data_IF_364842489377
#
_entry.id   IF_364842489377
#
_cell.length_a   1.000
_cell.length_b   1.000
_cell.length_c   1.000
_cell.angle_alpha   90.00
_cell.angle_beta   90.00
_cell.angle_gamma   90.00
#
_symmetry.space_group_name_H-M   'P 1'
#
loop_
_entity.id
_entity.type
_entity.pdbx_description
1 polymer ?
#
# COMPACT_ATOMS: atom_id res chain seq x y z
N UNK A 1 7.43 3.74 -30.67
CA UNK A 1 7.37 4.80 -29.46
C UNK A 1 7.75 4.48 -28.45
N UNK A 2 8.90 4.94 -28.32
CA UNK A 2 9.69 3.80 -26.85
C UNK A 2 8.99 4.83 -25.96
N UNK A 3 8.34 3.68 -24.85
CA UNK A 3 7.98 4.60 -23.46
C UNK A 3 8.88 4.86 -22.49
N UNK A 4 9.06 6.32 -21.71
CA UNK A 4 10.61 6.23 -21.54
C UNK A 4 10.39 5.34 -19.82
N UNK A 5 11.43 4.98 -19.33
CA UNK A 5 11.76 4.34 -18.50
C UNK A 5 10.94 4.61 -17.03
N UNK A 6 11.34 5.84 -16.85
CA UNK A 6 10.35 6.44 -15.84
C UNK A 6 8.94 6.01 -16.11
N UNK A 7 8.48 6.00 -17.10
CA UNK A 7 6.73 5.94 -17.20
C UNK A 7 6.59 4.43 -17.05
N UNK A 8 7.53 3.58 -17.41
CA UNK A 8 7.28 2.24 -16.89
C UNK A 8 7.37 1.58 -15.37
N UNK A 9 8.05 2.70 -14.91
CA UNK A 9 8.53 2.50 -13.70
C UNK A 9 7.07 2.89 -12.70
N UNK A 10 6.75 4.22 -12.77
CA UNK A 10 5.83 4.48 -12.42
C UNK A 10 4.20 3.46 -12.77
N UNK A 11 4.45 2.80 -14.24
CA UNK A 11 2.93 1.80 -13.94
C UNK A 11 3.36 0.61 -12.93
N UNK A 12 4.39 -0.09 -13.02
CA UNK A 12 4.68 -0.96 -12.19
C UNK A 12 4.65 -0.89 -10.81
N UNK A 13 4.52 0.81 -10.47
CA UNK A 13 4.65 1.04 -8.60
C UNK A 13 3.14 0.81 -8.64
N UNK A 14 2.25 1.32 -9.56
CA UNK A 14 0.80 1.34 -9.78
C UNK A 14 0.52 -0.31 -9.17
N UNK A 15 0.80 -0.88 -10.21
CA UNK A 15 0.50 -2.18 -10.22
C UNK A 15 1.05 -3.40 -9.00
N UNK A 16 2.15 -3.10 -8.48
CA UNK A 16 2.57 -3.42 -7.28
C UNK A 16 1.62 -2.80 -6.02
N UNK A 17 1.01 -1.51 -6.11
CA UNK A 17 0.31 -1.10 -4.86
C UNK A 17 -1.19 -1.76 -5.22
N UNK A 18 -1.45 -2.24 -6.25
CA UNK A 18 -2.64 -2.97 -6.13
C UNK A 18 -2.38 -4.68 -6.36
N UNK A 19 -1.50 -5.39 -6.40
CA UNK A 19 -1.42 -6.88 -6.68
C UNK A 19 0.28 -6.98 -6.90
N UNK A 20 0.52 -7.91 -5.67
CA UNK A 20 1.98 -8.55 -5.44
C UNK A 20 2.00 -9.59 -6.70
N UNK A 21 0.88 -10.28 -6.73
CA UNK A 21 0.63 -11.24 -7.98
C UNK A 21 1.05 -10.66 -9.84
N UNK A 22 0.53 -9.54 -9.57
CA UNK A 22 0.37 -8.41 -11.59
C UNK A 22 1.93 -8.61 -11.33
N UNK A 23 2.73 -7.82 -9.89
CA UNK A 23 3.82 -7.02 -10.29
C UNK A 23 4.59 -8.51 -10.46
N UNK A 24 5.06 -9.63 -9.74
CA UNK A 24 5.42 -10.63 -10.18
C UNK A 24 5.36 -11.27 -11.94
N UNK A 25 3.84 -11.60 -12.13
CA UNK A 25 3.48 -11.71 -13.01
C UNK A 25 3.90 -10.87 -14.70
N UNK A 26 3.82 -9.07 -14.05
CA UNK A 26 4.33 -8.31 -15.03
C UNK A 26 6.24 -8.32 -15.26
N UNK A 27 7.04 -8.73 -14.33
CA UNK A 27 8.10 -8.86 -13.71
C UNK A 27 8.30 -10.60 -14.90
N UNK A 28 7.72 -11.24 -14.86
CA UNK A 28 8.07 -12.86 -15.61
C UNK A 28 8.14 -11.89 -17.33
N UNK A 29 7.25 -11.36 -17.12
CA UNK A 29 6.92 -11.60 -19.45
C UNK A 29 7.95 -10.67 -19.83
N UNK A 30 9.05 -9.67 -19.47
CA UNK A 30 9.72 -8.79 -19.78
C UNK A 30 10.83 -8.52 -18.64
N UNK A 31 11.80 -8.43 -19.84
CA UNK A 31 13.11 -8.31 -18.47
C UNK A 31 13.48 -7.28 -17.80
N UNK A 32 13.20 -5.90 -18.46
CA UNK A 32 13.22 -4.75 -18.00
C UNK A 32 12.29 -4.61 -16.98
N UNK A 33 10.60 -5.01 -16.13
CA UNK A 33 10.22 -4.94 -15.26
C UNK A 33 10.91 -6.01 -13.91
N UNK A 34 11.80 -7.27 -14.47
CA UNK A 34 12.28 -7.85 -13.95
C UNK A 34 13.79 -7.21 -13.26
N UNK A 35 14.43 -6.22 -14.06
CA UNK A 35 15.57 -5.30 -13.86
C UNK A 35 14.40 -4.42 -12.69
N UNK A 36 13.72 -3.75 -12.91
CA UNK A 36 13.04 -2.67 -12.22
C UNK A 36 13.00 -3.35 -10.31
N UNK A 37 12.29 -4.39 -10.42
CA UNK A 37 12.37 -4.86 -9.20
C UNK A 37 13.56 -4.81 -8.08
N UNK A 38 14.86 -4.03 -8.77
CA UNK A 38 15.86 -4.67 -8.26
C UNK A 38 15.91 -3.08 -7.09
N UNK A 39 14.70 -2.10 -7.61
CA UNK A 39 14.56 -0.52 -6.97
C UNK A 39 14.23 -1.24 -5.63
N UNK A 40 14.52 -0.57 -4.77
CA UNK A 40 14.08 -0.22 -3.01
C UNK A 40 12.35 0.26 -2.70
N UNK A 41 11.97 0.88 -3.58
CA UNK A 41 11.04 1.98 -3.96
C UNK A 41 9.57 0.88 -4.22
N UNK A 42 9.74 -0.51 -5.08
CA UNK A 42 8.79 -1.31 -5.34
C UNK A 42 8.51 -2.12 -3.99
N UNK A 43 9.65 -2.62 -3.53
CA UNK A 43 9.23 -3.13 -1.66
C UNK A 43 8.57 -2.39 -0.83
N UNK A 44 9.16 -1.41 -0.96
CA UNK A 44 8.16 -0.17 0.23
C UNK A 44 6.70 0.40 -0.62
N UNK A 45 6.48 -0.23 -1.67
CA UNK A 45 4.75 -0.24 -2.28
C UNK A 45 4.23 -0.79 -2.59
N UNK A 46 4.58 -2.13 -2.65
CA UNK A 46 3.60 -3.40 -3.34
C UNK A 46 2.81 -3.75 -1.70
N UNK A 47 1.56 -3.74 -2.48
CA UNK A 47 0.99 -3.73 -1.40
C UNK A 47 0.89 -5.76 -0.84
N UNK A 48 0.71 -6.13 0.08
CA UNK A 48 0.71 -7.01 1.31
C UNK A 48 -0.60 -7.37 1.82
N UNK A 49 -1.83 -6.82 1.35
CA UNK A 49 -3.19 -7.08 2.13
C UNK A 49 -3.70 -8.14 1.96
N UNK A 50 -3.12 -8.80 0.96
CA UNK A 50 -3.72 -10.66 0.65
C UNK A 50 -3.31 -11.47 1.49
N UNK A 51 -2.17 -11.17 2.11
CA UNK A 51 -1.36 -11.85 3.32
C UNK A 51 -1.56 -11.77 4.35
N UNK A 52 -1.41 -13.40 5.67
CA UNK A 52 -1.36 -13.25 6.69
C UNK A 52 -0.93 -11.98 7.31
N UNK A 53 -1.51 -11.34 8.58
CA UNK A 53 -0.99 -10.40 9.15
C UNK A 53 0.06 -10.69 9.56
N UNK A 54 0.69 -11.87 10.14
CA UNK A 54 2.29 -12.63 11.16
C UNK A 54 2.64 -13.26 10.25
N UNK A 55 4.08 -12.94 9.70
CA UNK A 55 4.67 -14.48 8.60
C UNK A 55 5.08 -15.84 9.98
N UNK A 56 4.81 -15.68 11.17
CA UNK A 56 4.74 -16.75 11.79
C UNK A 56 3.57 -17.80 11.52
N UNK A 57 2.46 -16.86 10.86
CA UNK A 57 1.23 -17.93 10.88
C UNK A 57 1.00 -18.81 9.27
N UNK A 58 2.01 -18.52 8.69
CA UNK A 58 2.48 -19.34 7.25
C UNK A 58 2.82 -20.89 7.90
N UNK A 59 2.25 -21.99 6.96
CA UNK A 59 3.05 -23.40 6.98
C UNK A 59 4.17 -23.08 6.17
N UNK A 60 5.26 -23.96 6.96
CA UNK A 60 6.36 -24.10 6.26
C UNK A 60 6.94 -23.63 4.55
N UNK A 61 5.66 -25.04 4.18
CA UNK A 61 4.93 -25.12 2.51
C UNK A 61 5.24 -23.72 1.83
N UNK A 62 4.24 -22.60 2.48
CA UNK A 62 4.54 -21.43 2.65
C UNK A 62 5.81 -20.39 2.10
N UNK A 63 7.04 -20.82 1.94
CA UNK A 63 8.71 -20.51 2.36
C UNK A 63 8.65 -19.27 1.44
N UNK A 64 8.47 -19.14 -0.10
CA UNK A 64 8.41 -18.13 -0.87
C UNK A 64 7.28 -16.85 -0.40
N UNK A 65 6.56 -16.88 0.10
CA UNK A 65 5.62 -15.92 0.97
C UNK A 65 6.23 -15.37 2.02
N UNK A 66 6.40 -15.87 3.20
CA UNK A 66 7.59 -15.74 4.00
C UNK A 66 9.05 -14.74 3.62
N UNK A 67 9.69 -15.54 2.78
CA UNK A 67 10.58 -14.78 1.88
C UNK A 67 9.75 -13.11 1.63
N UNK A 68 9.14 -13.17 0.69
CA UNK A 68 8.38 -12.01 -0.09
C UNK A 68 7.98 -11.05 1.09
N UNK A 69 6.64 -11.36 2.19
CA UNK A 69 6.97 -10.86 3.78
C UNK A 69 8.34 -9.45 4.07
N UNK A 70 9.15 -10.74 4.50
CA UNK A 70 10.54 -10.49 4.95
C UNK A 70 11.40 -9.51 3.82
N UNK A 71 11.14 -9.67 2.82
CA UNK A 71 11.29 -8.46 1.74
C UNK A 71 11.08 -7.35 2.02
N UNK A 72 9.51 -7.14 2.21
CA UNK A 72 8.99 -5.81 2.73
C UNK A 72 9.12 -5.26 3.78
N UNK A 73 9.53 -6.07 4.69
CA UNK A 73 9.95 -5.77 6.28
C UNK A 73 11.36 -5.27 6.17
N UNK A 74 12.17 -5.56 5.60
CA UNK A 74 13.70 -5.45 5.70
C UNK A 74 13.57 -3.78 4.67
N UNK A 75 12.91 -3.26 3.88
CA UNK A 75 12.77 -1.98 2.80
C UNK A 75 11.49 -1.12 3.60
N UNK A 76 11.42 -1.81 4.25
CA UNK A 76 10.34 -0.51 5.70
C UNK A 76 8.38 -0.46 5.13
N UNK A 77 8.17 -1.81 4.38
CA UNK A 77 6.69 -1.19 3.66
C UNK A 77 5.94 -0.96 4.99
N UNK A 78 5.16 -0.18 4.69
CA UNK A 78 4.05 0.97 5.25
C UNK A 78 3.13 0.00 6.01
N UNK A 79 2.81 -1.40 5.40
CA UNK A 79 2.05 -1.91 5.93
C UNK A 79 1.91 -2.97 6.70
N UNK A 80 3.43 -3.43 6.67
CA UNK A 80 4.00 -4.55 7.41
C UNK A 80 4.37 -3.39 8.77
N UNK A 81 4.75 -2.26 8.49
CA UNK A 81 4.95 -1.77 9.84
C UNK A 81 3.86 -1.53 10.80
N UNK A 82 2.78 -0.97 10.48
CA UNK A 82 1.51 -0.74 10.31
C UNK A 82 1.02 -2.55 11.37
N UNK A 83 0.79 -3.57 10.18
CA UNK A 83 0.96 -4.68 11.04
C UNK A 83 1.42 -4.81 12.28
N UNK A 84 2.66 -4.68 12.78
CA UNK A 84 3.15 -4.97 13.91
C UNK A 84 3.21 -4.19 15.01
N UNK A 85 3.05 -2.67 14.23
CA UNK A 85 2.77 -2.00 15.67
C UNK A 85 1.67 -2.15 16.12
N UNK A 86 0.43 -2.43 15.18
CA UNK A 86 -1.03 -2.88 15.96
C UNK A 86 -0.63 -4.21 17.07
N UNK A 87 0.36 -4.87 16.54
CA UNK A 87 0.39 -5.93 17.44
C UNK A 87 1.05 -5.77 18.80
N UNK A 88 1.90 -4.45 18.25
CA UNK A 88 3.10 -4.60 19.78
C UNK A 88 1.96 -3.47 20.65
N UNK A 89 1.30 -2.47 19.85
CA UNK A 89 0.39 -1.68 21.16
C UNK A 89 -0.77 -1.98 21.30
N UNK A 90 -1.55 -2.57 20.58
CA UNK A 90 -2.71 -3.17 21.54
C UNK A 90 -2.48 -4.65 22.15
N UNK A 91 -1.90 -5.71 21.98
CA UNK A 91 -1.26 -7.25 22.37
C UNK A 91 -0.60 -6.73 23.82
N UNK A 92 0.60 -6.44 23.26
CA UNK A 92 1.72 -6.24 24.13
C UNK A 92 1.83 -4.86 24.99
N UNK A 93 0.72 -3.99 24.84
CA UNK A 93 0.87 -2.86 25.44
C UNK A 93 1.93 -2.07 25.30
N UNK A 94 2.94 -1.61 24.07
CA UNK A 94 3.81 -1.33 24.27
C UNK A 94 3.49 0.81 23.43
N UNK A 95 3.84 1.12 24.42
CA UNK A 95 3.23 2.57 24.23
C UNK A 95 4.44 3.26 23.06
N UNK A 96 5.49 2.90 23.24
CA UNK A 96 6.91 2.73 21.63
C UNK A 96 6.37 2.63 20.34
N UNK A 97 5.51 1.39 20.23
CA UNK A 97 4.65 1.15 19.41
C UNK A 97 3.74 2.09 18.60
N UNK A 98 3.62 3.78 18.91
CA UNK A 98 2.88 4.64 18.55
C UNK A 98 3.81 5.13 17.55
N UNK A 99 5.29 4.93 17.87
CA UNK A 99 6.46 5.14 17.27
C UNK A 99 6.12 5.27 15.53
N UNK A 100 6.13 3.43 15.67
CA UNK A 100 5.80 2.87 13.97
C UNK A 100 4.60 3.45 13.50
N UNK A 101 3.43 3.06 14.19
CA UNK A 101 2.01 3.67 13.58
C UNK A 101 2.57 4.83 13.22
N UNK A 102 3.32 6.03 13.76
CA UNK A 102 3.44 6.98 13.23
C UNK A 102 4.21 7.55 11.95
N UNK A 103 5.63 6.34 11.67
CA UNK A 103 6.25 5.97 10.42
C UNK A 103 5.00 5.64 9.76
N UNK A 104 4.52 4.35 9.48
CA UNK A 104 3.20 3.86 8.56
C UNK A 104 2.42 5.22 8.19
N UNK A 105 2.20 5.74 8.96
CA UNK A 105 1.17 7.11 8.64
C UNK A 105 1.84 8.12 7.35
N UNK A 106 2.98 8.54 8.43
CA UNK A 106 3.89 9.64 7.12
C UNK A 106 4.20 9.24 5.83
N UNK A 107 4.75 7.52 6.01
CA UNK A 107 4.89 6.85 4.67
C UNK A 107 3.50 6.82 3.67
N UNK A 108 2.34 7.28 4.46
CA UNK A 108 0.54 7.54 3.58
C UNK A 108 0.26 6.34 4.01
N UNK A 109 0.03 5.38 5.02
CA UNK A 109 -0.23 4.40 5.17
C UNK A 109 -1.84 4.83 5.93
N UNK A 110 -3.18 4.40 5.19
CA UNK A 110 -4.15 5.04 5.41
C UNK A 110 -4.82 4.63 6.85
N UNK A 111 -4.51 3.58 7.40
CA UNK A 111 -5.59 2.69 8.52
C UNK A 111 -4.47 3.26 10.13
N UNK A 112 -3.09 3.50 9.98
CA UNK A 112 -2.35 4.06 10.38
C UNK A 112 -2.29 5.92 10.58
N UNK A 113 -2.52 6.39 9.73
CA UNK A 113 -2.64 7.75 9.77
C UNK A 113 -4.30 8.26 10.41
N UNK A 114 -4.94 6.94 10.27
CA UNK A 114 -6.24 7.16 11.12
C UNK A 114 -6.75 7.05 12.20
N UNK A 115 -5.73 5.60 12.92
CA UNK A 115 -5.54 5.26 14.31
C UNK A 115 -4.56 6.79 15.17
N UNK A 116 -3.57 7.04 14.28
CA UNK A 116 -2.40 8.37 14.81
C UNK A 116 -3.26 9.45 15.27
N UNK A 117 -4.10 9.90 14.41
CA UNK A 117 -5.02 10.61 14.00
C UNK A 117 -5.85 10.57 15.33
N UNK A 118 -6.46 10.07 15.47
CA UNK A 118 -7.64 9.38 16.63
C UNK A 118 -6.88 9.20 17.87
N UNK A 119 -5.67 8.76 18.27
CA UNK A 119 -5.13 8.65 19.35
C UNK A 119 -4.78 10.16 19.45
N UNK A 120 -4.23 10.98 18.96
CA UNK A 120 -4.19 12.24 19.20
C UNK A 120 -5.19 12.96 19.53
N UNK A 121 -6.27 12.70 18.93
CA UNK A 121 -7.25 13.58 19.29
C UNK A 121 -8.06 13.49 21.13
N UNK A 122 -7.91 11.82 21.34
CA UNK A 122 -8.18 11.58 22.53
C UNK A 122 -6.91 11.79 23.68
N UNK A 123 -5.64 12.16 23.29
CA UNK A 123 -5.22 12.79 24.59
C UNK A 123 -4.49 13.82 23.72
N UNK A 124 -5.16 15.03 23.81
CA UNK A 124 -4.42 16.40 23.35
C UNK A 124 -3.24 17.13 23.91
N UNK A 125 -2.83 16.66 24.87
CA UNK A 125 -1.31 17.17 26.06
C UNK A 125 -0.46 16.64 24.80
N UNK A 126 -0.70 15.70 24.19
CA UNK A 126 0.73 15.57 23.14
C UNK A 126 0.81 15.56 21.46
N UNK A 127 -0.19 16.38 20.99
CA UNK A 127 -0.21 16.35 19.76
C UNK A 127 -1.73 16.92 18.61
N UNK A 128 -1.91 17.61 19.37
CA UNK A 128 -3.53 17.88 18.74
C UNK A 128 -3.36 18.60 17.28
N UNK A 129 -2.31 19.25 17.03
CA UNK A 129 -1.57 19.49 15.28
C UNK A 129 -1.90 19.21 14.79
N UNK A 130 -0.52 18.09 15.11
CA UNK A 130 -0.04 16.45 13.91
C UNK A 130 -1.52 15.65 13.96
N UNK A 131 -2.32 15.60 14.99
CA UNK A 131 -3.50 14.55 14.85
C UNK A 131 -4.44 15.38 13.75
N UNK A 132 -4.60 16.41 13.13
CA UNK A 132 -5.28 16.89 12.49
C UNK A 132 -4.58 16.79 10.89
N UNK A 133 -3.47 17.16 10.97
CA UNK A 133 -3.03 16.72 9.78
C UNK A 133 -3.03 15.64 9.16
N UNK A 134 -3.04 13.81 9.87
CA UNK A 134 -2.98 12.93 9.57
C UNK A 134 -4.66 12.66 8.91
N UNK A 135 -5.74 13.66 9.89
CA UNK A 135 -6.89 13.44 9.39
C UNK A 135 -7.93 14.20 8.15
N UNK A 136 -7.04 15.10 8.22
CA UNK A 136 -6.76 16.08 6.49
C UNK A 136 -6.28 15.43 5.33
N UNK A 137 -4.98 14.60 5.46
CA UNK A 137 -4.41 13.84 4.31
C UNK A 137 -5.54 12.86 3.63
N UNK A 138 -6.09 11.91 4.98
CA UNK A 138 -6.91 11.05 4.80
C UNK A 138 -8.15 11.35 3.49
N UNK A 139 -8.80 13.11 4.14
CA UNK A 139 -9.95 13.53 3.55
C UNK A 139 -9.61 13.64 2.22
N UNK A 140 -8.67 14.18 1.76
CA UNK A 140 -7.97 14.46 0.99
C UNK A 140 -7.77 12.70 -0.62
N UNK A 141 -7.30 12.19 0.12
CA UNK A 141 -7.02 10.75 -0.36
C UNK A 141 -8.27 10.03 -0.87
N UNK A 142 -9.02 10.00 0.40
CA UNK A 142 -10.59 9.53 0.20
C UNK A 142 -11.73 10.48 -1.22
N UNK A 143 -11.14 11.88 -0.96
CA UNK A 143 -11.52 12.78 -2.56
C UNK A 143 -11.21 12.16 -3.72
N UNK A 144 -9.82 12.19 -3.79
CA UNK A 144 -9.09 11.70 -4.93
C UNK A 144 -9.57 10.53 -5.56
N UNK A 145 -9.63 9.87 -4.50
CA UNK A 145 -10.10 8.10 -5.08
C UNK A 145 -11.63 8.03 -5.36
N UNK A 146 -11.97 8.80 -4.47
CA UNK A 146 -13.94 9.04 -5.50
C UNK A 146 -14.29 9.45 -6.81
N UNK A 147 -12.91 10.33 -7.28
CA UNK A 147 -12.73 11.05 -8.61
C UNK A 147 -12.70 10.17 -9.59
N UNK A 148 -11.68 9.47 -9.01
CA UNK A 148 -10.81 8.21 -10.31
C UNK A 148 -12.52 7.26 -10.35
N UNK A 149 -12.93 6.48 -9.29
CA UNK A 149 -13.77 5.82 -9.42
C UNK A 149 -14.87 6.33 -10.18
N UNK A 150 -15.05 7.43 -10.24
CA UNK A 150 -16.20 8.12 -10.71
C UNK A 150 -15.94 8.13 -12.44
N UNK A 151 -14.59 8.68 -13.05
CA UNK A 151 -14.45 8.64 -13.94
C UNK A 151 -14.31 7.50 -14.97
N UNK A 152 -13.99 6.33 -13.75
CA UNK A 152 -14.06 5.07 -14.65
C UNK A 152 -15.45 4.43 -14.81
N UNK A 153 -16.51 5.15 -14.30
CA UNK A 153 -17.86 4.76 -14.39
C UNK A 153 -18.68 5.67 -15.70
N UNK A 154 -17.56 6.73 -16.34
CA UNK A 154 -18.52 7.81 -17.31
C UNK A 154 -17.60 7.79 -18.55
N UNK A 155 -17.48 6.06 -19.07
CA UNK A 155 -16.77 5.85 -20.65
C UNK A 155 -18.47 5.88 -21.23
N UNK A 156 -18.64 6.32 -22.38
CA UNK A 156 -19.80 6.16 -23.00
C UNK A 156 -19.85 4.64 -23.49
N UNK A 157 -20.68 4.01 -23.52
CA UNK A 157 -21.26 2.98 -24.28
C UNK A 157 -21.00 2.79 -26.09
N UNK A 158 -20.20 1.77 -25.90
CA UNK A 158 -20.15 1.48 -27.59
C UNK A 158 -21.02 1.78 -28.01
N UNK A 159 -21.24 2.15 -29.22
CA UNK A 159 -22.79 2.07 -30.31
C UNK A 159 -23.04 0.82 -31.01
N UNK A 160 -23.97 0.09 -30.78
CA UNK A 160 -24.44 -1.28 -31.48
C UNK A 160 -24.02 -1.43 -32.51
N UNK A 161 -23.52 -2.59 -32.87
CA UNK A 161 -23.13 -2.79 -34.84
C UNK A 161 -24.47 -3.15 -35.75
N UNK A 162 -24.77 -2.64 -36.20
CA UNK A 162 -25.91 -2.61 -37.50
C UNK A 162 -26.30 -4.30 -37.34
N UNK A 163 -27.44 -4.82 -37.39
CA UNK A 163 -27.39 -5.92 -37.88
C UNK A 163 -27.97 -5.94 -39.58
N UNK A 164 -27.56 -7.12 -40.52
CA UNK A 164 -27.72 -6.75 -42.02
C UNK A 164 -27.07 -8.19 -42.29
N UNK A 165 -27.58 -8.91 -42.87
CA UNK A 165 -28.86 -9.14 -43.61
C UNK A 165 -30.18 -9.64 -43.57
#
# INVERSE_FOLDING_TARGET
>A
MDIPHLAWFKVLLVVAKQSSEDLYNMAATFKLFKEMLNNPEVWTTVSVDKYQWHQDWYPIEEGKIVEFLQKCEEHNNPEIIYREAIQDFFLKNDDEALKNLRVAAMAGHKEASYLVGLLGLLNPSEGKENAMEFLCHLSKTKKACQKVSAAQISQPGVPGRGDVP
#
